data_IF_479419690419
#
_entry.id   IF_479419690419
#
_cell.length_a   1.000
_cell.length_b   1.000
_cell.length_c   1.000
_cell.angle_alpha   90.00
_cell.angle_beta   90.00
_cell.angle_gamma   90.00
#
_symmetry.space_group_name_H-M   'P 1'
#
loop_
_entity.id
_entity.type
_entity.pdbx_description
1 polymer ?
#
# COMPACT_ATOMS: atom_id res chain seq x y z
N UNK A 1 15.52 8.28 11.08
CA UNK A 1 13.77 8.18 10.89
C UNK A 1 13.98 6.83 10.33
N UNK A 2 12.93 5.60 11.07
CA UNK A 2 12.52 4.63 10.67
C UNK A 2 11.82 4.49 9.80
N UNK A 3 11.42 4.23 8.65
CA UNK A 3 10.92 3.79 7.17
C UNK A 3 9.82 2.61 7.22
N UNK A 4 8.60 2.08 7.63
CA UNK A 4 7.87 0.73 8.29
C UNK A 4 7.16 1.07 6.90
N UNK A 5 6.91 -0.34 6.18
CA UNK A 5 6.25 -0.94 5.25
C UNK A 5 4.72 -1.69 6.00
N UNK A 6 3.70 -1.27 5.63
CA UNK A 6 2.47 -1.94 6.32
C UNK A 6 1.89 -2.83 4.68
N UNK A 7 1.52 -4.19 4.63
CA UNK A 7 1.40 -4.95 3.83
C UNK A 7 0.20 -5.74 4.64
N UNK A 8 -0.63 -6.27 3.85
CA UNK A 8 -1.40 -7.53 3.63
C UNK A 8 -1.95 -7.55 2.25
N UNK A 9 -2.82 -8.48 2.49
CA UNK A 9 -4.07 -8.84 1.50
C UNK A 9 -4.70 -8.33 1.72
N UNK A 10 -5.84 -8.22 0.49
CA UNK A 10 -6.88 -7.47 0.00
C UNK A 10 -7.93 -7.78 1.38
N UNK A 11 -9.04 -7.06 1.78
CA UNK A 11 -9.17 -7.35 3.36
C UNK A 11 -8.91 -7.21 4.64
N UNK A 12 -7.68 -7.54 4.43
CA UNK A 12 -6.90 -7.63 5.55
C UNK A 12 -6.83 -6.30 6.79
N UNK A 13 -7.70 -5.79 6.64
CA UNK A 13 -7.79 -4.29 7.59
C UNK A 13 -6.60 -3.11 7.31
N UNK A 14 -5.41 -3.09 6.52
CA UNK A 14 -4.60 -2.39 6.22
C UNK A 14 -4.98 -0.61 6.91
N UNK A 15 -6.01 -0.35 5.90
CA UNK A 15 -6.64 0.60 6.50
C UNK A 15 -7.21 1.38 7.90
N UNK A 16 -7.75 0.34 8.91
CA UNK A 16 -7.99 0.42 9.89
C UNK A 16 -6.29 0.66 10.73
N UNK A 17 -5.20 -0.50 10.33
CA UNK A 17 -4.27 -0.27 10.90
C UNK A 17 -3.77 1.24 11.04
N UNK A 18 -3.36 1.99 9.60
CA UNK A 18 -3.42 2.96 9.31
C UNK A 18 -4.00 4.30 9.75
N UNK A 19 -5.51 4.09 9.81
CA UNK A 19 -6.19 5.03 10.47
C UNK A 19 -5.86 5.27 12.56
N UNK A 20 -5.57 3.69 13.16
CA UNK A 20 -5.45 3.90 14.19
C UNK A 20 -3.99 4.41 14.32
N UNK A 21 -2.77 3.82 13.43
CA UNK A 21 -1.71 5.24 13.54
C UNK A 21 -1.70 6.22 13.54
N UNK A 22 -2.18 7.12 12.79
CA UNK A 22 -3.07 8.13 12.65
C UNK A 22 -3.70 8.87 13.74
N UNK A 23 -4.25 8.59 14.63
CA UNK A 23 -4.89 8.66 15.66
C UNK A 23 -3.91 8.76 17.11
N UNK A 24 -2.81 8.21 17.09
CA UNK A 24 -2.00 8.08 17.46
C UNK A 24 -0.33 9.22 17.31
N UNK A 25 -0.88 9.93 16.44
CA UNK A 25 -0.24 10.97 15.57
C UNK A 25 1.39 10.74 15.63
N UNK A 26 1.24 9.15 14.66
CA UNK A 26 2.09 8.95 14.09
C UNK A 26 2.14 9.30 12.18
N UNK A 27 3.38 9.22 11.14
CA UNK A 27 2.95 10.34 10.32
C UNK A 27 2.69 8.80 9.40
N UNK A 28 1.41 8.43 8.47
CA UNK A 28 1.27 7.60 7.73
C UNK A 28 1.24 8.01 6.07
N UNK A 29 1.64 7.32 5.14
CA UNK A 29 1.63 7.50 3.77
C UNK A 29 0.95 6.34 3.11
N UNK A 30 0.18 6.69 2.46
CA UNK A 30 -0.66 5.50 1.66
C UNK A 30 -0.05 5.21 0.37
N UNK A 31 0.79 4.68 -0.81
CA UNK A 31 1.23 4.51 -2.03
C UNK A 31 0.49 5.12 -2.83
N UNK A 32 -1.00 4.42 -2.75
CA UNK A 32 -2.27 4.53 -3.71
C UNK A 32 -2.48 6.24 -3.31
N UNK A 33 -2.69 6.68 -2.31
CA UNK A 33 -2.82 8.24 -2.53
C UNK A 33 -1.83 8.96 -2.94
N UNK A 34 -0.81 8.53 -3.02
CA UNK A 34 0.78 9.59 -3.28
C UNK A 34 0.79 9.23 -4.99
N UNK A 35 0.18 7.98 -5.52
CA UNK A 35 -0.05 8.15 -7.04
C UNK A 35 -1.45 8.67 -7.55
N UNK A 36 -2.32 8.73 -6.54
CA UNK A 36 -3.09 9.58 -6.78
C UNK A 36 -3.13 11.49 -7.02
N UNK A 37 -2.07 11.20 -5.79
CA UNK A 37 -1.63 12.82 -5.84
C UNK A 37 -0.41 13.57 -7.09
N UNK A 38 0.18 12.50 -7.47
CA UNK A 38 0.72 12.71 -8.71
C UNK A 38 0.27 13.01 -10.06
N UNK A 39 -1.51 12.60 -10.52
CA UNK A 39 -2.29 12.97 -11.25
C UNK A 39 -2.87 13.91 -11.20
N UNK A 40 -2.98 14.44 -10.01
CA UNK A 40 -3.52 16.00 -9.31
C UNK A 40 -1.76 16.96 -9.89
N UNK A 41 -1.31 16.51 -9.40
CA UNK A 41 0.24 17.48 -9.73
C UNK A 41 0.40 18.13 -11.45
N UNK A 42 0.43 18.70 -11.79
CA UNK A 42 0.54 18.80 -13.15
C UNK A 42 1.77 18.43 -13.68
N UNK A 43 2.49 18.91 -13.13
CA UNK A 43 4.08 19.07 -13.43
C UNK A 43 4.54 17.42 -13.26
N UNK A 44 4.12 16.51 -12.70
CA UNK A 44 4.45 15.55 -12.32
C UNK A 44 3.24 14.32 -13.27
N UNK A 45 2.11 15.19 -13.47
CA UNK A 45 1.42 14.11 -14.41
C UNK A 45 1.72 14.42 -16.01
N UNK A 46 2.23 15.47 -16.26
CA UNK A 46 2.97 15.66 -17.65
C UNK A 46 4.29 14.90 -17.92
N UNK A 47 5.45 14.54 -16.53
CA UNK A 47 6.53 13.90 -16.96
C UNK A 47 6.11 12.10 -16.80
N UNK A 48 4.68 11.57 -16.48
CA UNK A 48 3.85 10.46 -16.31
C UNK A 48 3.50 10.31 -17.70
N UNK A 49 2.74 11.18 -18.30
CA UNK A 49 2.41 11.26 -19.63
C UNK A 49 2.41 11.22 -20.63
N UNK A 50 4.12 11.86 -20.56
CA UNK A 50 5.23 11.96 -21.75
C UNK A 50 6.28 10.82 -21.85
N UNK A 51 6.20 10.15 -20.77
CA UNK A 51 7.13 8.84 -20.22
C UNK A 51 5.96 7.72 -20.91
N UNK A 52 5.08 7.88 -20.67
CA UNK A 52 3.99 6.31 -21.39
C UNK A 52 3.45 6.59 -22.32
N UNK A 53 3.62 7.85 -23.12
CA UNK A 53 3.22 8.22 -24.53
C UNK A 53 1.74 8.33 -24.18
N UNK A 54 0.99 8.76 -23.53
CA UNK A 54 -0.34 8.87 -23.38
C UNK A 54 -0.72 10.42 -23.61
N UNK A 55 -1.91 10.83 -24.17
CA UNK A 55 -2.79 12.20 -24.38
C UNK A 55 -2.93 12.70 -22.98
N UNK A 56 -3.15 13.87 -22.79
CA UNK A 56 -3.67 14.96 -21.54
C UNK A 56 -4.79 14.75 -21.83
N UNK A 57 -6.12 14.70 -22.36
CA UNK A 57 -7.49 14.14 -22.34
C UNK A 57 -7.32 12.34 -22.58
N UNK A 58 -8.09 12.21 -21.02
CA UNK A 58 -8.98 10.63 -21.30
C UNK A 58 -7.87 9.50 -21.30
N UNK A 59 -6.73 10.53 -20.36
CA UNK A 59 -5.23 9.15 -19.66
C UNK A 59 -5.90 8.45 -18.53
N UNK A 60 -7.27 8.68 -17.73
CA UNK A 60 -7.54 7.98 -17.14
C UNK A 60 -7.89 6.87 -17.14
N UNK A 61 -8.97 6.80 -18.40
CA UNK A 61 -9.58 5.99 -19.20
C UNK A 61 -8.80 5.12 -19.64
N UNK A 62 -7.69 5.30 -20.18
CA UNK A 62 -6.76 4.57 -21.43
C UNK A 62 -5.90 3.89 -20.32
N UNK A 63 -5.97 4.40 -19.31
CA UNK A 63 -4.60 3.75 -18.34
C UNK A 63 -5.87 2.86 -17.78
N UNK A 64 -6.67 2.94 -17.32
CA UNK A 64 -7.34 1.61 -16.57
C UNK A 64 -7.61 0.19 -18.24
N UNK A 65 -8.04 1.11 -18.80
CA UNK A 65 -8.62 0.01 -20.16
C UNK A 65 -7.05 -0.78 -20.19
N UNK A 66 -5.87 -0.42 -20.23
CA UNK A 66 -4.69 -1.00 -20.60
C UNK A 66 -3.85 -1.52 -19.52
N UNK A 67 -4.20 -1.17 -18.16
CA UNK A 67 -3.73 -2.26 -16.88
C UNK A 67 -3.86 -3.77 -17.05
N UNK A 68 -4.94 -4.01 -17.76
CA UNK A 68 -4.95 -5.50 -18.12
C UNK A 68 -3.54 -6.10 -19.22
N UNK A 69 -2.97 -5.26 -19.47
CA UNK A 69 -1.76 -5.61 -20.65
C UNK A 69 -0.39 -5.49 -19.10
N UNK A 70 0.41 -6.53 -19.29
CA UNK A 70 1.02 -6.72 -18.79
C UNK A 70 2.77 -6.12 -19.08
N UNK A 71 2.73 -5.64 -20.64
CA UNK A 71 3.82 -4.58 -20.95
C UNK A 71 3.41 -2.86 -20.64
N UNK A 72 2.63 -3.16 -20.65
CA UNK A 72 2.03 -1.50 -20.20
C UNK A 72 1.87 -1.24 -18.86
N UNK A 73 2.19 -2.03 -17.79
CA UNK A 73 1.72 -2.24 -16.53
C UNK A 73 3.09 -2.09 -15.95
N UNK A 74 3.80 -3.02 -16.63
CA UNK A 74 5.36 -2.71 -16.10
C UNK A 74 6.19 -1.64 -16.10
N UNK A 75 5.66 -0.90 -17.47
CA UNK A 75 6.13 0.08 -17.85
C UNK A 75 5.50 1.46 -17.34
N UNK A 76 4.58 0.98 -16.78
CA UNK A 76 3.97 2.07 -15.46
C UNK A 76 4.22 2.48 -14.57
N UNK A 77 4.68 0.82 -13.73
CA UNK A 77 5.20 1.15 -12.71
C UNK A 77 6.38 1.44 -12.72
N UNK A 78 7.39 1.39 -13.50
CA UNK A 78 9.23 1.76 -14.05
C UNK A 78 9.26 3.43 -13.98
N UNK A 79 7.76 3.89 -14.38
CA UNK A 79 7.49 5.19 -14.68
C UNK A 79 7.31 5.88 -13.33
N UNK A 80 6.37 5.16 -12.41
CA UNK A 80 5.85 5.77 -11.29
C UNK A 80 6.68 5.43 -9.90
N UNK A 81 7.25 4.32 -9.78
CA UNK A 81 8.32 4.04 -8.54
C UNK A 81 9.31 4.85 -8.01
N UNK A 82 9.83 5.33 -9.54
CA UNK A 82 10.86 6.40 -9.26
C UNK A 82 10.44 7.72 -8.64
N UNK A 83 9.52 8.54 -8.98
CA UNK A 83 8.26 9.62 -8.93
C UNK A 83 8.37 9.26 -7.61
N UNK A 84 7.62 7.97 -6.64
CA UNK A 84 7.34 7.49 -5.42
C UNK A 84 8.88 7.59 -4.39
N UNK A 85 9.53 7.11 -4.70
CA UNK A 85 10.67 6.84 -4.18
C UNK A 85 11.31 8.46 -3.67
N UNK A 86 11.24 9.29 -4.96
CA UNK A 86 12.05 10.85 -4.76
C UNK A 86 10.83 11.83 -3.74
N UNK A 87 9.65 11.35 -4.11
CA UNK A 87 8.78 12.04 -3.55
C UNK A 87 8.65 11.33 -1.55
N UNK A 88 9.28 10.16 -1.78
CA UNK A 88 9.33 9.77 -0.11
C UNK A 88 10.43 9.97 0.40
N UNK A 89 11.67 10.17 0.07
CA UNK A 89 13.02 10.97 0.54
C UNK A 89 12.67 12.60 0.22
N UNK A 90 11.66 13.13 0.04
CA UNK A 90 11.49 14.63 -0.07
C UNK A 90 10.50 14.93 1.22
N UNK A 91 9.30 14.02 1.46
CA UNK A 91 8.89 13.99 2.40
C UNK A 91 9.92 13.84 3.87
N UNK A 92 10.33 12.48 3.91
CA UNK A 92 11.76 12.40 5.08
C UNK A 92 12.57 13.83 5.33
N UNK A 93 13.16 14.69 4.39
CA UNK A 93 14.03 15.75 4.91
C UNK A 93 13.64 16.93 5.16
N UNK A 94 11.81 17.35 4.86
CA UNK A 94 11.03 18.20 5.22
C UNK A 94 10.23 18.05 6.75
N UNK A 95 10.39 16.91 7.29
CA UNK A 95 9.72 16.54 8.56
C UNK A 95 10.76 15.45 9.48
N UNK A 96 11.75 16.32 9.48
CA UNK A 96 13.10 15.81 10.56
C UNK A 96 11.86 14.99 11.76
N UNK A 97 11.77 13.55 12.22
CA UNK A 97 10.71 13.49 13.40
C UNK A 97 11.54 12.26 13.85
N UNK A 98 11.89 11.80 15.33
CA UNK A 98 12.14 11.21 15.83
C UNK A 98 11.72 9.50 15.43
N UNK A 99 10.10 9.71 15.44
CA UNK A 99 9.53 8.98 15.24
C UNK A 99 8.90 8.49 13.99
N UNK A 100 8.53 7.14 13.99
CA UNK A 100 8.62 6.24 12.84
C UNK A 100 7.78 6.52 11.74
N UNK A 101 7.83 6.72 10.55
CA UNK A 101 7.01 6.57 9.30
C UNK A 101 6.55 5.09 8.91
N UNK A 102 4.78 5.24 8.98
CA UNK A 102 4.13 4.44 8.06
C UNK A 102 3.77 4.85 6.40
N UNK A 103 4.08 3.44 5.67
CA UNK A 103 3.61 3.61 4.97
C UNK A 103 2.68 2.23 4.35
N UNK A 104 1.67 2.52 3.94
CA UNK A 104 0.48 1.56 3.61
C UNK A 104 0.82 0.86 1.93
N UNK A 105 1.70 -0.16 1.68
CA UNK A 105 1.89 -0.77 0.38
C UNK A 105 1.36 -2.07 0.25
N UNK A 106 0.34 -2.21 -0.30
CA UNK A 106 -0.52 -3.12 -0.76
C UNK A 106 0.74 -4.59 -1.37
N UNK A 107 1.22 -4.45 -1.99
CA UNK A 107 2.10 -5.21 -3.26
C UNK A 107 3.52 -5.16 -2.76
N UNK A 108 3.57 -4.88 -1.53
CA UNK A 108 4.90 -4.68 -1.04
C UNK A 108 6.17 -5.82 -1.46
N UNK A 109 5.74 -7.16 -1.95
CA UNK A 109 6.96 -8.12 -1.88
C UNK A 109 6.48 -8.77 -3.17
N UNK A 110 5.72 -8.72 -4.10
CA UNK A 110 4.92 -8.62 -5.51
C UNK A 110 5.89 -7.89 -6.16
N UNK A 111 6.12 -6.95 -5.83
CA UNK A 111 6.50 -5.31 -6.89
C UNK A 111 8.47 -5.37 -6.07
N UNK A 112 9.11 -6.58 -5.37
CA UNK A 112 9.98 -6.15 -4.49
C UNK A 112 10.28 -5.03 -3.82
N UNK A 113 9.47 -4.08 -3.05
CA UNK A 113 9.22 -3.09 -2.80
C UNK A 113 10.40 -3.04 -1.40
N UNK A 114 10.74 -4.35 -0.90
CA UNK A 114 10.93 -4.54 1.13
C UNK A 114 11.93 -3.53 0.83
N UNK A 115 13.32 -3.48 0.06
CA UNK A 115 13.98 -3.23 0.12
C UNK A 115 14.70 -1.44 0.11
N UNK A 116 13.61 -1.09 0.11
CA UNK A 116 12.95 0.31 0.37
C UNK A 116 12.37 1.02 1.89
N UNK A 117 12.67 0.18 2.67
CA UNK A 117 12.06 0.49 3.90
C UNK A 117 13.01 -0.41 4.82
N UNK A 118 12.79 -0.22 6.45
CA UNK A 118 13.76 -0.59 7.15
C UNK A 118 12.83 -1.93 7.77
N UNK A 119 11.86 -1.63 8.18
CA UNK A 119 10.95 -2.66 8.41
C UNK A 119 9.16 -3.15 7.82
N UNK A 120 9.35 -4.06 8.05
CA UNK A 120 7.76 -4.26 7.28
C UNK A 120 6.71 -4.90 8.46
N UNK A 121 5.55 -4.78 7.99
CA UNK A 121 4.49 -5.40 9.29
C UNK A 121 4.02 -5.84 7.81
N UNK A 122 3.63 -7.41 8.32
CA UNK A 122 2.42 -7.70 7.47
C UNK A 122 0.76 -8.06 8.27
N UNK A 123 -0.10 -7.70 7.75
CA UNK A 123 -1.50 -7.58 8.56
C UNK A 123 -1.80 -8.82 8.21
N UNK A 124 -2.36 -10.27 8.35
CA UNK A 124 -2.85 -11.43 9.17
C UNK A 124 -4.54 -11.13 8.69
N UNK A 125 -4.90 -11.71 8.31
CA UNK A 125 -6.33 -12.12 8.37
C UNK A 125 -7.15 -13.07 7.55
N UNK A 126 -7.64 -14.14 8.28
CA UNK A 126 -8.40 -15.19 7.76
C UNK A 126 -8.72 -15.04 6.34
N UNK A 127 -8.86 -15.53 5.21
CA UNK A 127 -9.62 -16.04 3.95
C UNK A 127 -11.09 -15.03 4.02
N UNK A 128 -11.60 -15.91 4.85
CA UNK A 128 -13.49 -15.88 5.30
C UNK A 128 -13.66 -14.80 5.81
N UNK A 129 -12.81 -14.07 6.92
CA UNK A 129 -13.00 -12.42 7.43
C UNK A 129 -12.39 -11.78 6.46
N UNK A 130 -11.51 -11.59 5.32
CA UNK A 130 -11.56 -10.54 4.35
C UNK A 130 -12.30 -10.46 3.30
N UNK A 131 -12.65 -12.27 2.94
CA UNK A 131 -13.81 -11.56 2.23
C UNK A 131 -15.07 -11.26 2.22
N UNK A 132 -15.55 -11.45 3.75
CA UNK A 132 -16.87 -10.55 4.29
C UNK A 132 -16.68 -9.10 4.48
N UNK A 133 -15.51 -8.79 4.77
CA UNK A 133 -14.90 -7.24 4.71
C UNK A 133 -15.17 -6.13 3.44
N UNK A 134 -14.43 -7.61 2.51
CA UNK A 134 -14.50 -6.71 1.00
C UNK A 134 -16.13 -6.51 0.62
N UNK A 135 -17.21 -7.58 0.33
CA UNK A 135 -18.14 -8.10 0.25
C UNK A 135 -19.13 -6.63 1.12
N UNK A 136 -19.21 -6.38 2.27
CA UNK A 136 -19.81 -5.31 3.31
C UNK A 136 -19.48 -4.16 2.59
N UNK A 137 -18.38 -4.04 1.92
CA UNK A 137 -17.76 -2.31 1.31
C UNK A 137 -18.34 -2.74 -0.40
N UNK A 138 -19.15 -3.30 -0.27
CA UNK A 138 -20.03 -3.00 -1.50
C UNK A 138 -19.40 -3.70 -2.74
N UNK A 139 -18.53 -4.61 -2.88
CA UNK A 139 -17.92 -5.26 -3.33
C UNK A 139 -18.19 -6.60 -3.83
N UNK A 140 -18.24 -7.52 -4.79
CA UNK A 140 -18.35 -8.61 -5.06
C UNK A 140 -17.54 -9.88 -4.88
N UNK A 141 -17.83 -10.90 -4.79
CA UNK A 141 -17.29 -11.98 -4.95
C UNK A 141 -16.00 -12.30 -5.63
N UNK A 142 -16.25 -12.17 -7.09
CA UNK A 142 -15.06 -11.91 -8.44
C UNK A 142 -14.29 -11.27 -8.29
N UNK A 143 -14.54 -10.42 -7.73
CA UNK A 143 -13.48 -9.04 -7.54
C UNK A 143 -12.50 -9.64 -6.00
N UNK A 144 -12.98 -9.89 -5.24
CA UNK A 144 -12.21 -10.66 -4.21
C UNK A 144 -11.09 -12.07 -4.24
N UNK A 145 -11.92 -12.55 -5.41
CA UNK A 145 -11.07 -13.96 -6.02
C UNK A 145 -10.21 -13.24 -7.06
N UNK A 146 -10.59 -12.18 -7.86
CA UNK A 146 -9.72 -12.11 -8.90
C UNK A 146 -7.98 -11.04 -7.95
N UNK A 147 -8.41 -10.20 -6.88
CA UNK A 147 -7.76 -9.39 -6.40
C UNK A 147 -6.64 -10.61 -5.62
N UNK A 148 -7.24 -11.17 -4.85
CA UNK A 148 -6.61 -12.44 -3.97
C UNK A 148 -5.55 -13.14 -4.78
N UNK A 149 -6.01 -13.68 -6.17
CA UNK A 149 -5.39 -14.34 -6.72
C UNK A 149 -3.98 -13.57 -7.28
N UNK A 150 -4.11 -12.15 -7.64
CA UNK A 150 -3.02 -11.64 -7.99
C UNK A 150 -1.87 -10.95 -6.95
N UNK A 151 -2.13 -11.14 -5.35
CA UNK A 151 -1.63 -11.09 -4.58
C UNK A 151 -0.34 -12.35 -4.08
N UNK A 152 0.50 -12.65 -3.90
CA UNK A 152 1.21 -13.85 -3.17
C UNK A 152 0.38 -13.99 -2.10
N UNK A 153 0.85 -15.51 -1.81
CA UNK A 153 0.21 -16.24 -0.48
C UNK A 153 0.43 -15.39 0.52
N UNK A 154 -0.52 -15.41 1.43
CA UNK A 154 -0.05 -14.99 3.04
C UNK A 154 1.16 -15.75 3.86
N UNK A 155 1.06 -16.61 3.74
CA UNK A 155 2.26 -17.31 4.79
C UNK A 155 3.48 -17.31 3.86
N UNK A 156 3.80 -16.94 2.09
CA UNK A 156 5.16 -16.58 1.94
C UNK A 156 4.88 -15.18 2.45
N UNK A 157 3.92 -13.82 2.67
CA UNK A 157 4.35 -12.70 3.01
C UNK A 157 4.60 -12.65 4.73
N UNK A 158 4.28 -13.82 5.23
CA UNK A 158 4.27 -13.75 6.63
C UNK A 158 6.04 -14.10 6.46
N UNK A 159 6.14 -15.31 5.88
CA UNK A 159 7.69 -15.70 6.08
C UNK A 159 8.58 -14.11 5.68
N UNK A 160 8.08 -13.52 4.86
CA UNK A 160 9.22 -12.31 4.00
C UNK A 160 8.93 -10.81 5.13
N UNK A 161 8.21 -10.77 5.93
CA UNK A 161 7.95 -9.74 6.46
C UNK A 161 8.27 -9.68 8.02
N UNK A 162 9.23 -8.59 9.25
CA UNK A 162 9.72 -8.17 10.02
C UNK A 162 8.54 -8.69 11.03
N UNK A 163 7.36 -8.30 10.92
CA UNK A 163 6.66 -8.27 12.05
C UNK A 163 5.04 -8.58 11.82
N UNK A 164 4.05 -9.34 12.46
CA UNK A 164 3.03 -9.69 12.01
C UNK A 164 1.92 -9.58 12.88
N UNK A 165 0.65 -8.63 12.46
CA UNK A 165 -0.29 -7.94 13.65
C UNK A 165 -1.64 -8.95 12.78
N UNK A 166 -1.74 -10.19 13.78
CA UNK A 166 -3.29 -10.80 13.03
C UNK A 166 -4.52 -10.16 13.77
N UNK A 167 -5.56 -10.18 12.82
CA UNK A 167 -6.71 -9.37 12.39
C UNK A 167 -7.53 -10.15 12.22
N UNK A 168 -8.07 -10.55 13.31
CA UNK A 168 -9.06 -11.75 12.78
C UNK A 168 -9.90 -11.62 14.31
N UNK A 169 -9.36 -10.77 15.01
CA UNK A 169 -10.40 -10.33 16.36
C UNK A 169 -11.65 -9.33 16.05
N UNK A 170 -11.95 -8.58 16.81
CA UNK A 170 -12.44 -7.50 16.99
C UNK A 170 -11.62 -6.00 17.04
N UNK A 171 -11.90 -4.93 16.45
CA UNK A 171 -11.20 -3.72 16.32
C UNK A 171 -10.06 -2.88 17.54
N UNK A 172 -10.95 -3.34 18.64
CA UNK A 172 -10.12 -3.15 20.07
C UNK A 172 -8.73 -4.44 20.14
N UNK A 173 -9.24 -5.46 19.63
CA UNK A 173 -7.95 -6.67 19.69
C UNK A 173 -6.89 -6.21 18.41
N UNK A 174 -7.13 -5.62 17.85
CA UNK A 174 -6.26 -5.14 16.46
C UNK A 174 -5.61 -3.46 17.04
N UNK A 175 -6.49 -2.89 17.70
CA UNK A 175 -5.41 -1.70 18.50
C UNK A 175 -4.72 -2.35 19.62
N UNK A 176 -4.87 -3.31 20.51
CA UNK A 176 -4.04 -3.60 21.65
C UNK A 176 -2.53 -4.27 20.44
N UNK A 177 -3.06 -5.08 19.60
CA UNK A 177 -1.74 -5.84 19.08
C UNK A 177 -1.02 -4.79 18.00
N UNK A 178 -1.51 -3.54 17.81
CA UNK A 178 -0.71 -2.51 17.30
C UNK A 178 0.10 -1.76 18.42
N UNK A 179 -0.56 -1.67 19.33
CA UNK A 179 0.36 -0.99 20.78
C UNK A 179 1.29 -1.81 21.21
N UNK A 180 0.86 -3.18 20.95
CA UNK A 180 2.44 -4.01 21.73
C UNK A 180 3.17 -4.21 20.91
N UNK A 181 2.93 -4.39 19.61
CA UNK A 181 4.38 -4.13 18.60
C UNK A 181 4.93 -2.50 18.55
N UNK A 182 4.48 -1.76 19.05
CA UNK A 182 4.95 -0.31 18.65
C UNK A 182 6.00 -0.33 20.01
N UNK A 183 5.54 -0.97 21.08
CA UNK A 183 6.54 -0.99 22.02
C UNK A 183 8.14 -1.77 21.73
N UNK A 184 7.90 -2.21 20.32
CA UNK A 184 9.15 -3.43 20.07
C UNK A 184 9.75 -2.65 19.29
N UNK A 185 10.06 -1.98 18.83
CA UNK A 185 10.49 -0.54 17.80
C UNK A 185 10.07 0.34 17.74
#
# INVERSE_FOLDING_TARGET
MIDIAITGNIGSGKTEVIKFLQSLKFKCISSDHLISNFYKDDYTREIILKKMNLPEKNYKEIIIEKLRNEKFNRKLKKTIYPILYSEKKRIKYKHFSYKPTFYEIPLLFEENLSHNFDLSIFIQADTTKRKKRVLKKGMNEEYFNMMDKKQINQNKKQKLSNFIIKNNGSILNLRLNIITLLKKI
#
